data_IF_048070431343
#
_entry.id   IF_048070431343
#
_cell.length_a   1.000
_cell.length_b   1.000
_cell.length_c   1.000
_cell.angle_alpha   90.00
_cell.angle_beta   90.00
_cell.angle_gamma   90.00
#
_symmetry.space_group_name_H-M   'P 1'
#
loop_
_entity.id
_entity.type
_entity.pdbx_description
1 polymer ?
#
# COMPACT_ATOMS: atom_id res chain seq x y z
N UNK A 1 11.01 -2.17 -8.25
CA UNK A 1 11.47 -0.83 -7.81
C UNK A 1 11.97 -0.06 -8.64
N UNK A 2 11.08 0.91 -9.21
CA UNK A 2 11.52 1.64 -10.29
C UNK A 2 11.21 3.26 -9.96
N UNK A 3 11.77 4.13 -10.25
CA UNK A 3 11.78 5.75 -9.97
C UNK A 3 10.10 5.89 -9.82
N UNK A 4 9.46 5.89 -10.72
CA UNK A 4 8.00 6.21 -10.41
C UNK A 4 7.45 5.85 -9.53
N UNK A 5 7.67 4.44 -8.53
CA UNK A 5 7.36 4.50 -7.16
C UNK A 5 7.72 4.78 -6.15
N UNK A 6 8.92 5.75 -6.36
CA UNK A 6 9.34 6.94 -5.34
C UNK A 6 9.76 6.14 -4.28
N UNK A 7 10.48 5.15 -4.69
CA UNK A 7 11.06 4.44 -2.75
C UNK A 7 11.96 5.17 -1.85
N UNK A 8 12.21 6.14 -3.00
CA UNK A 8 13.71 6.71 -1.95
C UNK A 8 13.10 7.53 -0.89
N UNK A 9 11.75 8.33 -1.10
CA UNK A 9 11.04 8.92 0.03
C UNK A 9 10.63 8.10 1.33
N UNK A 10 10.10 6.21 1.14
CA UNK A 10 10.63 5.41 2.14
C UNK A 10 11.51 5.70 2.68
N UNK A 11 13.00 5.51 2.21
CA UNK A 11 14.17 5.08 2.66
C UNK A 11 14.46 6.04 3.49
N UNK A 12 14.47 7.13 3.45
CA UNK A 12 14.30 8.85 3.90
C UNK A 12 13.94 8.59 4.65
N UNK A 13 12.49 8.34 5.24
CA UNK A 13 12.14 8.54 7.09
C UNK A 13 12.63 8.22 8.14
N UNK A 14 12.90 9.38 7.86
CA UNK A 14 13.13 9.36 10.38
C UNK A 14 12.20 8.00 10.89
N UNK A 15 13.29 6.97 11.25
CA UNK A 15 12.12 5.72 12.21
C UNK A 15 13.20 5.02 12.89
N UNK A 16 13.21 4.38 14.13
CA UNK A 16 13.48 3.02 14.48
C UNK A 16 13.16 1.97 13.97
N UNK A 17 12.27 1.83 13.11
CA UNK A 17 11.96 0.55 12.68
C UNK A 17 12.10 -0.19 11.62
N UNK A 18 12.86 -1.11 11.46
CA UNK A 18 13.62 -2.43 10.58
C UNK A 18 13.01 -1.67 8.84
N UNK A 19 13.53 -1.64 7.93
CA UNK A 19 12.74 -0.89 6.53
C UNK A 19 13.23 -2.19 5.82
N UNK A 20 12.41 -2.86 5.29
CA UNK A 20 12.19 -3.63 3.52
C UNK A 20 11.39 -3.42 2.64
N UNK A 21 12.23 -3.67 1.57
CA UNK A 21 11.56 -3.13 0.51
C UNK A 21 11.39 -4.40 0.00
N UNK A 22 10.26 -4.95 -0.73
CA UNK A 22 9.37 -5.76 -1.24
C UNK A 22 9.74 -5.96 -2.56
N UNK A 23 10.54 -6.54 -3.89
CA UNK A 23 9.94 -6.25 -5.30
C UNK A 23 11.54 -6.50 -5.58
N UNK A 24 11.44 -6.33 -7.27
CA UNK A 24 12.59 -6.07 -7.95
C UNK A 24 12.41 -4.55 -9.25
N UNK A 25 13.42 -4.38 -9.76
CA UNK A 25 13.49 -3.35 -10.71
C UNK A 25 15.19 -3.01 -10.67
N UNK A 26 14.64 -2.05 -12.23
CA UNK A 26 16.38 -1.49 -12.19
C UNK A 26 17.20 -0.38 -11.33
N UNK A 27 16.45 0.62 -10.29
CA UNK A 27 16.52 0.81 -8.98
C UNK A 27 17.11 0.30 -7.90
N UNK A 28 17.22 -1.34 -7.69
CA UNK A 28 17.32 -2.36 -6.61
C UNK A 28 18.63 -2.02 -6.19
N UNK A 29 19.71 -2.49 -7.22
CA UNK A 29 20.91 -2.33 -6.75
C UNK A 29 21.77 -1.10 -6.33
N UNK A 30 21.39 0.40 -7.15
CA UNK A 30 21.75 1.88 -6.86
C UNK A 30 21.30 1.74 -5.23
N UNK A 31 20.17 1.45 -4.95
CA UNK A 31 19.43 2.06 -3.68
C UNK A 31 19.79 0.63 -2.96
N UNK A 32 20.34 -0.34 -2.76
CA UNK A 32 20.69 -1.56 -1.92
C UNK A 32 22.06 -0.62 -1.53
N UNK A 33 22.87 -0.27 -2.46
CA UNK A 33 24.48 0.64 -2.21
C UNK A 33 24.26 1.78 -1.37
N UNK A 34 22.94 2.79 -1.91
CA UNK A 34 22.98 3.62 -1.04
C UNK A 34 22.19 3.48 0.44
N UNK A 35 21.61 2.60 0.41
CA UNK A 35 21.01 2.96 1.87
C UNK A 35 21.32 1.16 2.83
N UNK A 36 22.48 0.52 2.54
CA UNK A 36 22.90 -0.49 3.42
C UNK A 36 22.34 -1.25 4.22
N UNK A 37 21.87 -0.68 5.35
CA UNK A 37 21.10 -0.46 6.64
C UNK A 37 19.43 -1.25 6.20
N UNK A 38 18.83 -1.35 4.90
CA UNK A 38 17.52 -1.73 4.66
C UNK A 38 17.94 -2.95 3.77
N UNK A 39 16.75 -4.10 4.07
CA UNK A 39 16.46 -4.90 3.51
C UNK A 39 15.80 -4.93 1.97
N UNK A 40 16.18 -5.60 1.19
CA UNK A 40 15.95 -5.84 0.09
C UNK A 40 15.82 -7.20 -0.60
N UNK A 41 14.30 -7.27 -0.47
CA UNK A 41 14.37 -9.36 -0.37
C UNK A 41 13.60 -9.74 -1.63
N UNK A 42 13.95 -8.99 -2.67
CA UNK A 42 13.77 -9.18 -3.85
C UNK A 42 11.97 -9.60 -4.24
N UNK A 43 11.69 -10.18 -5.46
CA UNK A 43 10.07 -10.71 -5.57
C UNK A 43 10.14 -11.74 -4.62
N UNK A 44 8.44 -11.24 -4.15
CA UNK A 44 8.11 -12.37 -3.36
C UNK A 44 6.37 -12.65 -3.84
N UNK A 45 5.55 -13.88 -4.08
CA UNK A 45 4.42 -14.17 -4.24
C UNK A 45 3.84 -14.80 -3.65
N UNK A 46 2.40 -14.73 -3.38
CA UNK A 46 1.21 -15.86 -3.23
C UNK A 46 1.51 -15.75 -1.23
N UNK A 47 1.50 -17.27 -0.51
CA UNK A 47 2.08 -17.07 0.91
C UNK A 47 2.97 -16.03 1.45
N UNK A 48 4.30 -16.34 0.86
CA UNK A 48 5.41 -15.43 1.32
C UNK A 48 4.92 -13.81 1.17
N UNK A 49 4.57 -13.57 0.13
CA UNK A 49 4.03 -12.20 -0.17
C UNK A 49 3.16 -11.68 1.22
N UNK A 50 2.28 -12.43 1.63
CA UNK A 50 1.13 -12.40 2.54
C UNK A 50 2.11 -12.20 3.62
N UNK A 51 3.20 -13.07 4.48
CA UNK A 51 3.74 -13.23 5.41
C UNK A 51 4.19 -11.79 5.36
N UNK A 52 5.17 -11.29 4.47
CA UNK A 52 5.46 -9.83 4.61
C UNK A 52 4.45 -9.09 5.19
N UNK A 53 3.40 -8.76 4.46
CA UNK A 53 1.96 -7.78 5.08
C UNK A 53 1.81 -8.11 6.17
N UNK A 54 1.63 -9.51 6.95
CA UNK A 54 1.05 -9.88 8.01
C UNK A 54 1.59 -9.29 9.15
N UNK A 55 3.35 -9.21 9.04
CA UNK A 55 4.47 -9.10 9.58
C UNK A 55 4.82 -7.71 9.56
N UNK A 56 4.30 -7.34 8.38
CA UNK A 56 4.69 -5.18 8.84
C UNK A 56 3.99 -4.44 10.16
N UNK A 57 4.90 -3.45 10.62
CA UNK A 57 3.66 -2.55 11.39
C UNK A 57 2.90 -1.61 10.64
N UNK A 58 3.47 -1.36 9.19
CA UNK A 58 2.71 -0.58 8.06
C UNK A 58 3.32 -0.92 6.62
N UNK A 59 2.17 -0.89 5.40
CA UNK A 59 2.08 -1.00 4.14
C UNK A 59 3.29 0.86 4.38
N UNK A 60 4.13 1.50 3.57
CA UNK A 60 4.54 2.63 3.01
C UNK A 60 4.49 2.47 1.35
N UNK A 61 3.56 3.37 1.04
CA UNK A 61 2.94 3.15 -0.84
C UNK A 61 3.61 4.67 -1.08
N UNK A 62 4.86 5.16 -1.15
CA UNK A 62 5.24 6.82 -1.52
C UNK A 62 4.86 6.70 -3.03
N UNK A 63 4.40 6.03 -4.00
CA UNK A 63 4.50 6.01 -5.49
C UNK A 63 3.05 7.52 -5.15
N UNK A 64 3.75 8.49 -6.42
CA UNK A 64 3.32 9.43 -6.64
C UNK A 64 2.04 9.32 -7.78
N UNK A 65 2.09 8.60 -8.89
CA UNK A 65 1.47 8.27 -9.91
C UNK A 65 0.72 6.91 -9.95
N UNK A 66 0.70 6.33 -9.07
CA UNK A 66 -0.31 4.54 -9.46
C UNK A 66 -2.13 5.16 -9.41
N UNK A 67 -2.32 4.08 -10.46
CA UNK A 67 -3.95 4.42 -10.79
C UNK A 67 -5.07 3.75 -9.48
N UNK A 68 -4.73 2.57 -9.34
CA UNK A 68 -5.13 1.18 -8.63
C UNK A 68 -4.55 1.09 -7.22
N UNK A 69 -3.58 0.68 -7.17
CA UNK A 69 -2.52 -0.07 -5.95
C UNK A 69 -3.65 -0.98 -5.50
N UNK A 70 -3.17 -2.06 -6.15
CA UNK A 70 -3.72 -3.91 -5.94
C UNK A 70 -2.75 -3.98 -4.50
N UNK A 71 -1.85 -3.61 -3.95
CA UNK A 71 -0.53 -3.47 -3.34
C UNK A 71 -1.55 -2.79 -1.74
N UNK A 72 -2.09 -2.30 -1.96
CA UNK A 72 -3.08 -1.37 -0.58
C UNK A 72 -4.26 -2.32 -0.31
N UNK A 73 -4.98 -3.03 -1.02
CA UNK A 73 -6.16 -3.76 -0.58
C UNK A 73 -5.43 -5.37 -0.26
N UNK A 74 -4.11 -5.88 -1.07
CA UNK A 74 -3.35 -6.71 -0.45
C UNK A 74 -3.10 -6.45 0.86
N UNK A 75 -2.08 -5.49 1.26
CA UNK A 75 -1.61 -5.10 2.63
C UNK A 75 -3.16 -5.05 3.89
N UNK A 76 -4.15 -4.53 3.37
CA UNK A 76 -5.62 -4.14 4.51
C UNK A 76 -5.56 -5.25 4.93
N UNK A 77 -6.32 -6.31 3.44
CA UNK A 77 -6.62 -7.51 3.43
C UNK A 77 -5.66 -8.79 4.49
N UNK A 78 -4.59 -8.23 4.82
CA UNK A 78 -3.63 -9.36 5.61
C UNK A 78 -3.30 -8.26 7.10
N UNK A 79 -4.48 -7.67 6.73
CA UNK A 79 -4.77 -6.72 8.78
C UNK A 79 -3.27 -5.56 8.54
N UNK A 80 -2.57 -5.38 7.59
CA UNK A 80 -1.36 -4.14 7.57
C UNK A 80 -2.11 -2.36 7.01
N UNK A 81 -2.26 -2.05 7.67
CA UNK A 81 -2.59 -0.05 7.96
C UNK A 81 -1.31 -0.04 6.50
N UNK A 82 -1.87 1.21 5.85
CA UNK A 82 -0.97 1.95 4.40
C UNK A 82 -0.74 3.03 4.63
N UNK A 83 -0.04 4.03 4.75
CA UNK A 83 0.65 5.07 4.46
C UNK A 83 1.40 4.96 3.21
N UNK A 84 0.05 6.39 2.80
CA UNK A 84 0.48 6.75 1.36
C UNK A 84 0.15 8.06 1.12
N UNK A 85 0.46 9.04 -0.04
CA UNK A 85 0.03 10.18 -0.84
C UNK A 85 -1.46 10.44 -1.57
N UNK A 86 -1.80 11.42 -1.15
CA UNK A 86 -3.21 11.76 -1.30
C UNK A 86 -3.70 12.04 -2.56
N UNK A 87 -2.92 10.64 -3.49
CA UNK A 87 -2.90 10.57 -5.32
C UNK A 87 -4.14 9.58 -5.50
N UNK A 88 -4.48 9.59 -6.94
CA UNK A 88 -5.83 8.80 -7.31
C UNK A 88 -6.03 7.73 -6.63
N UNK A 89 -5.39 7.02 -6.85
CA UNK A 89 -5.38 5.31 -6.50
C UNK A 89 -5.25 4.95 -5.16
N UNK A 90 -4.56 5.69 -4.21
CA UNK A 90 -4.59 5.75 -2.60
C UNK A 90 -6.41 6.56 -2.19
N UNK A 91 -6.22 7.98 -2.75
CA UNK A 91 -7.63 8.22 -2.46
C UNK A 91 -8.72 7.58 -2.59
N UNK A 92 -8.69 7.04 -4.04
CA UNK A 92 -10.18 6.26 -4.22
C UNK A 92 -10.25 5.11 -3.20
N UNK A 93 -9.11 4.78 -2.71
CA UNK A 93 -9.45 3.61 -1.82
C UNK A 93 -9.59 3.70 0.21
N UNK A 94 -9.09 4.91 0.79
CA UNK A 94 -9.01 5.29 1.77
C UNK A 94 -9.44 6.30 2.26
N UNK A 95 -9.66 7.59 1.08
CA UNK A 95 -10.43 8.54 1.37
C UNK A 95 -11.43 8.71 2.53
N UNK A 96 -11.58 8.96 3.32
CA UNK A 96 -12.65 9.20 4.09
C UNK A 96 -13.45 8.06 4.86
N UNK A 97 -12.34 7.21 4.89
CA UNK A 97 -13.02 6.03 5.58
C UNK A 97 -12.14 5.81 6.91
N UNK A 98 -13.17 4.79 8.30
CA UNK A 98 -11.83 4.79 9.06
C UNK A 98 -10.84 4.81 9.19
N UNK A 99 -10.00 4.10 8.03
CA UNK A 99 -8.59 3.88 8.21
C UNK A 99 -7.94 4.87 7.18
N UNK A 100 -8.55 5.75 6.89
CA UNK A 100 -7.52 7.24 6.13
C UNK A 100 -6.34 7.74 7.06
N UNK A 101 -5.19 7.29 6.25
CA UNK A 101 -4.14 7.95 6.20
C UNK A 101 -3.20 8.51 5.86
N UNK A 102 -3.83 9.25 4.57
CA UNK A 102 -3.43 9.80 3.41
C UNK A 102 -2.88 11.42 4.09
N UNK A 103 -1.27 11.47 3.55
CA UNK A 103 -0.97 12.85 3.65
C UNK A 103 0.03 13.34 3.04
N UNK A 104 -0.01 14.40 2.54
CA UNK A 104 1.11 15.14 1.95
C UNK A 104 2.83 14.78 2.35
N UNK A 105 2.69 14.42 3.46
CA UNK A 105 3.74 14.08 4.11
C UNK A 105 3.95 12.56 4.39
N UNK A 106 4.60 11.72 3.38
CA UNK A 106 4.56 10.31 3.80
C UNK A 106 5.21 10.09 5.48
N UNK A 107 5.97 10.09 5.82
CA UNK A 107 6.27 10.60 7.09
C UNK A 107 5.28 10.76 8.22
N UNK A 108 3.90 11.99 8.04
CA UNK A 108 2.99 11.85 8.46
C UNK A 108 1.75 10.66 8.38
N UNK A 109 1.76 10.67 7.34
CA UNK A 109 0.71 9.77 6.98
C UNK A 109 1.07 7.96 7.53
N UNK A 110 2.09 7.95 7.77
CA UNK A 110 2.54 6.76 8.39
C UNK A 110 2.32 6.47 9.73
N UNK A 111 2.68 7.51 10.23
CA UNK A 111 2.31 7.86 11.88
C UNK A 111 1.03 7.72 12.30
N UNK A 112 0.15 8.46 11.18
CA UNK A 112 -1.52 8.17 10.78
C UNK A 112 -1.85 6.55 10.99
N UNK A 113 -0.76 5.77 10.11
CA UNK A 113 -0.98 4.50 9.64
C UNK A 113 -1.37 3.17 11.08
N UNK A 114 -0.15 3.59 11.68
CA UNK A 114 0.59 3.00 13.03
C UNK A 114 -0.47 3.15 14.40
N UNK A 115 -1.29 4.28 13.79
CA UNK A 115 -2.65 4.25 15.23
C UNK A 115 -3.72 3.21 14.51
N UNK A 116 -3.83 2.95 13.35
CA UNK A 116 -5.02 2.07 12.56
C UNK A 116 -5.18 1.25 13.49
N UNK A 117 -6.45 0.36 13.58
CA UNK A 117 -5.93 -0.90 14.13
C UNK A 117 -6.27 -1.85 12.95
N UNK A 118 -5.41 -2.82 13.34
CA UNK A 118 -5.67 -4.11 11.97
C UNK A 118 -6.61 -4.64 11.66
N UNK A 119 -7.49 -4.71 12.53
CA UNK A 119 -9.16 -5.35 12.76
C UNK A 119 -9.66 -4.45 11.57
N UNK A 120 -9.38 -3.32 11.54
CA UNK A 120 -10.25 -2.43 10.76
C UNK A 120 -10.02 -2.69 9.34
N UNK A 121 -8.97 -2.53 9.15
CA UNK A 121 -7.79 -2.43 7.65
C UNK A 121 -8.87 -3.63 7.50
N UNK A 122 -8.82 -4.63 7.62
CA UNK A 122 -8.82 -6.47 7.40
C UNK A 122 -10.37 -6.23 6.93
N UNK A 123 -11.08 -5.48 8.11
CA UNK A 123 -12.79 -5.71 7.88
C UNK A 123 -13.16 -4.65 6.56
N UNK A 124 -12.25 -3.70 6.61
CA UNK A 124 -12.44 -2.13 5.19
C UNK A 124 -11.89 -3.70 4.41
N UNK A 125 -11.32 -4.04 3.84
CA UNK A 125 -10.84 -4.76 2.61
C UNK A 125 -11.71 -5.78 1.72
N UNK A 126 -12.71 -6.26 3.23
CA UNK A 126 -13.70 -7.15 3.29
C UNK A 126 -14.89 -6.62 2.06
N UNK A 127 -14.59 -5.68 1.63
CA UNK A 127 -15.62 -5.10 1.25
C UNK A 127 -15.16 -4.76 -0.55
N UNK A 128 -14.08 -4.83 -0.64
CA UNK A 128 -13.16 -5.22 -2.31
C UNK A 128 -13.26 -6.78 -2.68
N UNK A 129 -14.20 -7.29 -2.89
CA UNK A 129 -14.43 -8.38 -2.92
C UNK A 129 -14.93 -8.89 -4.55
N UNK A 130 -14.29 -9.71 -5.19
CA UNK A 130 -14.46 -9.67 -6.90
C UNK A 130 -16.04 -9.93 -7.42
N UNK A 131 -16.74 -10.60 -6.13
CA UNK A 131 -18.17 -10.58 -6.28
C UNK A 131 -19.18 -9.27 -6.27
N UNK A 132 -18.64 -8.40 -5.20
CA UNK A 132 -19.16 -6.93 -5.51
C UNK A 132 -18.63 -6.52 -6.29
N UNK A 133 -17.76 -6.18 -6.77
CA UNK A 133 -17.17 -5.52 -7.79
C UNK A 133 -17.79 -6.05 -8.95
N UNK A 134 -18.17 -6.90 -9.28
CA UNK A 134 -19.16 -7.64 -10.02
C UNK A 134 -20.17 -7.43 -10.18
N UNK A 135 -21.05 -7.28 -9.33
CA UNK A 135 -22.36 -6.85 -9.12
C UNK A 135 -22.61 -5.59 -9.56
N UNK A 136 -21.31 -4.80 -8.93
CA UNK A 136 -21.81 -3.44 -9.20
C UNK A 136 -21.46 -2.73 -11.06
N UNK A 137 -20.69 -3.91 -11.20
CA UNK A 137 -20.05 -3.78 -13.01
C UNK A 137 -21.83 -3.94 -13.40
N UNK A 138 -22.40 -4.82 -13.07
CA UNK A 138 -23.73 -5.21 -13.93
C UNK A 138 -24.92 -4.24 -13.12
N UNK A 139 -24.68 -4.16 -12.52
CA UNK A 139 -25.93 -2.34 -11.90
C UNK A 139 -25.81 -1.73 -12.77
N UNK A 140 -24.44 -1.00 -12.97
CA UNK A 140 -24.16 -0.27 -13.83
C UNK A 140 -24.40 -0.36 -15.20
N UNK A 141 -24.45 -1.24 -16.30
CA UNK A 141 -24.70 -2.06 -17.28
C UNK A 141 -26.32 -2.13 -17.39
N UNK A 142 -27.09 -2.61 -16.33
CA UNK A 142 -28.35 -2.50 -16.54
C UNK A 142 -28.84 -1.18 -16.37
N UNK A 143 -28.14 -0.02 -15.70
CA UNK A 143 -28.93 1.43 -15.47
C UNK A 143 -28.51 2.11 -16.96
N UNK A 144 -27.65 1.66 -18.00
CA UNK A 144 -27.36 2.40 -18.86
C UNK A 144 -27.65 2.26 -20.19
N UNK A 145 -28.54 0.85 -20.09
CA UNK A 145 -29.65 0.92 -21.11
C UNK A 145 -31.38 1.22 -20.73
N UNK A 146 -31.71 1.98 -19.62
CA UNK A 146 -32.58 2.76 -19.81
C UNK A 146 -32.53 4.37 -19.48
#
# INVERSE_FOLDING_TARGET
>A
VSLEKNIEAFLEIRTKMHKIVVGDGPEKQRLQNKYPYVSFVGMKKGQDLANYYANAEALVFPSKTDTFGNVILESLASGTPVAAYPVTGPKDILKNSLIDSLDNNIENSLNKALKIDRKDCRKFAMQFTWDKCANQFLSNVVNAKN
#
